data_IF_946443028168
#
_entry.id   IF_946443028168
#
_cell.length_a   1.000
_cell.length_b   1.000
_cell.length_c   1.000
_cell.angle_alpha   90.00
_cell.angle_beta   90.00
_cell.angle_gamma   90.00
#
_symmetry.space_group_name_H-M   'P 1'
#
loop_
_entity.id
_entity.type
_entity.pdbx_description
1 polymer ?
#
# COMPACT_ATOMS: atom_id res chain seq x y z
N UNK A 1 1.41 -16.18 -35.00
CA UNK A 1 0.28 -16.09 -33.76
C UNK A 1 0.69 -14.85 -33.31
N UNK A 2 0.17 -14.01 -33.56
CA UNK A 2 1.10 -12.37 -32.94
C UNK A 2 -0.20 -12.08 -31.78
N UNK A 3 -0.08 -12.63 -30.26
CA UNK A 3 -0.83 -12.59 -29.12
C UNK A 3 0.75 -11.22 -28.47
N UNK A 4 -0.60 -10.28 -28.28
CA UNK A 4 -0.54 -8.62 -27.85
C UNK A 4 -0.34 -9.07 -26.06
N UNK A 5 0.17 -8.61 -25.45
CA UNK A 5 0.28 -8.59 -23.94
C UNK A 5 -0.21 -7.34 -23.70
N UNK A 6 -1.04 -6.70 -22.74
CA UNK A 6 -1.27 -5.37 -22.27
C UNK A 6 -1.58 -5.51 -20.88
N UNK A 7 -0.68 -4.85 -19.85
CA UNK A 7 -0.40 -4.99 -18.46
C UNK A 7 -1.27 -3.37 -18.20
N UNK A 8 -2.08 -3.67 -17.36
CA UNK A 8 -2.72 -2.50 -16.83
C UNK A 8 -3.69 -2.77 -15.15
N UNK A 9 -3.30 -1.46 -14.87
CA UNK A 9 -3.52 -1.51 -12.87
C UNK A 9 -4.92 -0.96 -12.90
N UNK A 10 -5.59 -1.80 -12.21
CA UNK A 10 -7.29 -1.66 -11.94
C UNK A 10 -7.36 -1.47 -10.89
N UNK A 11 -8.77 -1.01 -10.09
CA UNK A 11 -9.36 -0.65 -8.91
C UNK A 11 -10.48 -2.36 -8.92
N UNK A 12 -9.45 -3.30 -8.07
CA UNK A 12 -10.98 -4.61 -8.11
C UNK A 12 -11.99 -3.57 -7.58
N UNK A 13 -13.32 -4.99 -8.25
CA UNK A 13 -14.42 -4.71 -7.98
C UNK A 13 -15.23 -3.22 -8.49
N UNK A 14 -13.91 -2.16 -9.28
CA UNK A 14 -14.65 -1.10 -9.54
C UNK A 14 -14.09 -0.65 -10.72
N UNK A 15 -13.85 -2.10 -11.69
CA UNK A 15 -13.08 -1.63 -13.36
C UNK A 15 -14.09 -0.88 -13.78
N UNK A 16 -13.91 -0.17 -14.94
CA UNK A 16 -14.29 0.75 -15.72
C UNK A 16 -13.75 1.27 -17.03
N UNK A 17 -14.75 1.06 -18.02
CA UNK A 17 -14.09 1.40 -18.91
C UNK A 17 -13.07 2.91 -19.75
N UNK A 18 -13.30 3.51 -18.33
CA UNK A 18 -11.95 4.48 -17.92
C UNK A 18 -10.82 4.77 -19.02
N UNK A 19 -10.23 5.96 -19.22
CA UNK A 19 -8.82 6.27 -19.41
C UNK A 19 -8.50 4.99 -19.76
N UNK A 20 -7.83 4.45 -18.49
CA UNK A 20 -6.57 3.44 -18.72
C UNK A 20 -6.65 2.21 -19.42
N UNK A 21 -7.88 1.95 -19.52
CA UNK A 21 -8.36 0.48 -20.12
C UNK A 21 -8.87 0.49 -21.77
N UNK A 22 -9.41 1.67 -22.05
CA UNK A 22 -10.28 2.50 -23.77
C UNK A 22 -9.13 2.24 -24.63
N UNK A 23 -8.29 3.58 -24.19
CA UNK A 23 -7.30 3.46 -25.09
C UNK A 23 -5.94 2.51 -25.59
N UNK A 24 -6.12 1.53 -24.18
CA UNK A 24 -5.10 0.08 -24.53
C UNK A 24 -5.77 -0.64 -24.96
N UNK A 25 -7.05 -1.10 -24.79
CA UNK A 25 -7.86 -2.03 -25.85
C UNK A 25 -8.34 -1.95 -27.21
N UNK A 26 -8.98 -0.66 -27.11
CA UNK A 26 -9.18 0.05 -28.57
C UNK A 26 -8.84 -0.51 -30.14
N UNK A 27 -7.16 0.19 -30.41
CA UNK A 27 -6.86 -0.48 -31.00
C UNK A 27 -6.87 -2.28 -31.52
N UNK A 28 -7.13 -2.80 -30.53
CA UNK A 28 -7.00 -3.83 -30.44
C UNK A 28 -8.22 -4.80 -30.61
N UNK A 29 -9.36 -4.16 -30.83
CA UNK A 29 -11.19 -4.58 -31.70
C UNK A 29 -11.81 -5.36 -30.97
N UNK A 30 -11.03 -5.28 -29.14
CA UNK A 30 -11.97 -6.15 -28.37
C UNK A 30 -12.96 -5.86 -27.71
N UNK A 31 -13.78 -6.48 -27.30
CA UNK A 31 -14.71 -5.67 -26.26
C UNK A 31 -14.50 -5.48 -25.02
N UNK A 32 -14.52 -4.31 -25.02
CA UNK A 32 -13.87 -3.67 -23.82
C UNK A 32 -15.17 -3.96 -22.78
N UNK A 33 -16.26 -3.69 -22.95
CA UNK A 33 -17.66 -3.80 -21.89
C UNK A 33 -17.59 -5.10 -21.47
N UNK A 34 -17.17 -6.27 -21.90
CA UNK A 34 -16.57 -7.69 -22.13
C UNK A 34 -15.58 -8.05 -21.12
N UNK A 35 -14.49 -7.20 -21.35
CA UNK A 35 -13.66 -7.50 -20.80
C UNK A 35 -13.49 -6.88 -19.07
N UNK A 36 -14.21 -5.91 -19.07
CA UNK A 36 -14.27 -4.83 -17.83
C UNK A 36 -15.23 -5.64 -16.72
N UNK A 37 -16.14 -6.45 -17.68
CA UNK A 37 -16.91 -7.21 -16.41
C UNK A 37 -16.64 -8.56 -15.97
N UNK A 38 -15.51 -8.94 -16.78
CA UNK A 38 -15.16 -10.33 -16.54
C UNK A 38 -13.28 -10.19 -15.34
N UNK A 39 -13.30 -8.65 -15.55
CA UNK A 39 -12.43 -8.49 -14.87
C UNK A 39 -12.67 -7.98 -13.47
N UNK A 40 -13.99 -7.48 -13.70
CA UNK A 40 -14.72 -7.09 -12.22
C UNK A 40 -15.13 -8.44 -11.10
N UNK A 41 -15.61 -9.18 -12.03
CA UNK A 41 -16.22 -10.69 -11.56
C UNK A 41 -14.80 -12.02 -10.89
N UNK A 42 -13.62 -11.64 -11.41
CA UNK A 42 -12.62 -12.02 -10.89
C UNK A 42 -12.04 -11.04 -10.06
N UNK A 43 -11.79 -9.36 -9.72
CA UNK A 43 -11.40 -8.88 -8.72
C UNK A 43 -12.58 -8.80 -7.66
N UNK A 44 -13.69 -8.97 -7.69
CA UNK A 44 -14.65 -8.46 -6.73
C UNK A 44 -14.25 -9.23 -5.30
N UNK A 45 -13.25 -10.10 -5.46
CA UNK A 45 -12.33 -10.45 -3.89
C UNK A 45 -11.97 -9.66 -3.47
N UNK A 46 -11.28 -8.32 -4.41
CA UNK A 46 -10.30 -7.60 -4.12
C UNK A 46 -10.94 -6.18 -4.37
N UNK A 47 -12.05 -5.84 -3.92
CA UNK A 47 -12.79 -4.87 -4.17
C UNK A 47 -11.75 -3.78 -3.22
N UNK A 48 -11.63 -2.51 -4.25
CA UNK A 48 -10.76 -0.83 -3.36
C UNK A 48 -9.28 -1.16 -3.51
N UNK A 49 -9.07 -2.46 -3.59
CA UNK A 49 -7.62 -2.26 -3.62
C UNK A 49 -7.07 -2.40 -5.94
N UNK A 50 -5.70 -1.91 -5.83
CA UNK A 50 -5.44 -1.59 -7.29
C UNK A 50 -4.63 -3.28 -7.38
N UNK A 51 -5.22 -3.89 -8.22
CA UNK A 51 -4.52 -5.52 -9.01
C UNK A 51 -4.03 -5.20 -10.18
N UNK A 52 -3.13 -5.57 -10.25
CA UNK A 52 -2.26 -6.19 -11.90
C UNK A 52 -2.77 -6.54 -12.58
N UNK A 53 -3.72 -6.46 -13.78
CA UNK A 53 -4.28 -7.57 -14.83
C UNK A 53 -3.06 -7.38 -16.64
N UNK A 54 -3.14 -8.38 -16.71
CA UNK A 54 -2.85 -9.21 -17.44
C UNK A 54 -3.96 -9.09 -18.90
N UNK A 55 -3.70 -9.12 -19.76
CA UNK A 55 -5.09 -9.01 -20.99
C UNK A 55 -3.81 -9.38 -22.48
N UNK A 56 -4.32 -10.74 -22.48
CA UNK A 56 -3.33 -11.46 -23.99
C UNK A 56 -4.75 -11.38 -24.59
N UNK A 57 -4.01 -10.91 -26.19
CA UNK A 57 -5.19 -10.44 -26.81
C UNK A 57 -4.47 -11.70 -28.28
N UNK A 58 -5.23 -12.15 -28.68
CA UNK A 58 -4.94 -12.79 -29.95
C UNK A 58 -5.31 -12.11 -30.92
N UNK A 59 -4.35 -11.06 -32.09
CA UNK A 59 -4.90 -10.04 -33.28
C UNK A 59 -5.90 -11.36 -34.51
N UNK A 60 -5.34 -12.36 -34.72
CA UNK A 60 -6.05 -13.05 -35.58
C UNK A 60 -7.72 -13.28 -35.12
N UNK A 61 -7.54 -13.92 -33.87
CA UNK A 61 -8.97 -14.55 -33.63
C UNK A 61 -9.71 -13.84 -32.29
N UNK A 62 -9.08 -12.32 -32.39
CA UNK A 62 -9.88 -11.27 -31.20
C UNK A 62 -9.86 -11.98 -30.49
N UNK A 63 -9.91 -13.26 -29.85
CA UNK A 63 -9.65 -14.13 -28.38
C UNK A 63 -8.98 -12.85 -27.68
N UNK A 64 -9.29 -12.76 -26.16
CA UNK A 64 -8.82 -11.92 -25.14
C UNK A 64 -8.68 -12.85 -24.10
N UNK A 65 -7.54 -13.11 -23.44
CA UNK A 65 -7.23 -13.91 -21.96
C UNK A 65 -7.37 -13.22 -20.98
N UNK A 66 -7.43 -12.89 -19.64
CA UNK A 66 -7.51 -12.06 -19.00
C UNK A 66 -6.72 -13.04 -17.76
N UNK A 67 -5.65 -12.42 -16.79
CA UNK A 67 -5.06 -12.83 -15.77
C UNK A 67 -4.80 -11.89 -15.14
N UNK A 68 -5.81 -12.59 -13.82
CA UNK A 68 -5.65 -11.29 -12.84
C UNK A 68 -4.14 -11.81 -11.95
N UNK A 69 -3.11 -11.00 -11.41
CA UNK A 69 -2.24 -10.72 -10.73
C UNK A 69 -2.43 -10.74 -9.53
N UNK A 70 -1.74 -10.55 -8.33
CA UNK A 70 -1.46 -10.97 -7.27
C UNK A 70 -1.03 -9.28 -6.60
N UNK A 71 -2.59 -8.38 -6.02
CA UNK A 71 -2.10 -6.76 -5.96
C UNK A 71 -0.74 -6.83 -5.07
N UNK A 72 -0.30 -5.23 -5.09
CA UNK A 72 1.28 -5.18 -4.47
C UNK A 72 1.03 -5.31 -2.95
N UNK A 73 1.87 -6.09 -2.31
CA UNK A 73 2.12 -5.83 -1.23
C UNK A 73 1.76 -4.69 -0.30
N UNK A 74 1.64 -3.79 -0.89
CA UNK A 74 0.67 -2.39 -0.11
C UNK A 74 0.06 -2.21 0.05
N UNK A 75 -0.95 -2.63 -1.05
CA UNK A 75 -2.10 -2.64 -1.00
C UNK A 75 -2.80 -3.96 0.14
N UNK A 76 -2.43 -5.13 0.38
CA UNK A 76 -2.33 -6.08 0.55
C UNK A 76 -2.30 -5.60 2.60
N UNK A 77 -1.09 -5.01 2.71
CA UNK A 77 -1.20 -4.74 3.88
C UNK A 77 -1.59 -3.62 4.18
N UNK A 78 -2.30 -2.18 3.65
CA UNK A 78 -3.43 -1.14 3.52
C UNK A 78 -4.89 -2.06 4.35
N UNK A 79 -4.63 -3.00 3.31
CA UNK A 79 -6.31 -3.91 4.14
C UNK A 79 -6.44 -4.26 5.68
N UNK A 80 -4.95 -5.52 5.51
CA UNK A 80 -5.02 -5.97 6.78
C UNK A 80 -4.95 -4.67 7.98
N UNK A 81 -4.09 -3.56 7.58
CA UNK A 81 -3.61 -2.37 8.75
C UNK A 81 -5.22 -1.43 9.08
N UNK A 82 -6.48 -1.79 8.00
CA UNK A 82 -7.26 -0.86 7.99
C UNK A 82 -7.22 0.56 7.50
N UNK A 83 -5.86 1.07 6.70
CA UNK A 83 -5.76 2.31 7.04
C UNK A 83 -5.90 2.70 5.18
N UNK A 84 -6.34 3.64 5.00
CA UNK A 84 -6.42 4.43 3.93
C UNK A 84 -5.26 4.56 2.96
N UNK A 85 -4.23 5.13 3.33
CA UNK A 85 -3.07 5.92 2.44
C UNK A 85 -1.78 5.20 3.60
N UNK A 86 -0.51 5.33 3.20
CA UNK A 86 0.42 4.95 3.92
C UNK A 86 0.83 6.18 4.31
N UNK A 87 2.21 6.06 5.43
CA UNK A 87 2.75 7.51 5.77
C UNK A 87 3.26 8.12 4.66
N UNK A 88 3.40 9.09 4.95
CA UNK A 88 3.93 9.81 4.14
C UNK A 88 5.62 10.38 4.55
N UNK A 89 5.60 10.40 5.65
CA UNK A 89 7.26 10.06 6.37
C UNK A 89 7.37 8.86 7.07
N UNK A 90 7.83 7.69 6.23
CA UNK A 90 7.98 6.30 7.35
C UNK A 90 8.43 6.54 8.10
N UNK A 91 10.16 7.77 8.59
CA UNK A 91 11.00 7.64 9.62
C UNK A 91 10.20 8.61 10.71
N UNK A 92 9.23 9.12 10.30
CA UNK A 92 8.68 10.47 11.62
C UNK A 92 7.44 9.75 11.54
N UNK A 93 6.10 9.09 10.89
CA UNK A 93 5.21 9.04 10.89
C UNK A 93 4.95 7.48 11.07
N UNK A 94 4.03 7.23 11.87
CA UNK A 94 4.11 5.24 11.94
C UNK A 94 2.66 5.74 11.58
N UNK A 95 1.75 4.86 10.91
CA UNK A 95 0.31 4.81 10.43
C UNK A 95 -0.25 4.01 10.89
N UNK A 96 0.04 2.48 11.10
CA UNK A 96 -0.22 1.38 11.76
C UNK A 96 0.70 0.43 12.38
N UNK A 97 0.13 -0.46 12.64
CA UNK A 97 0.78 -1.27 13.33
C UNK A 97 0.39 -2.65 13.03
N UNK A 98 1.22 -4.06 12.84
CA UNK A 98 0.60 -5.05 11.92
C UNK A 98 1.33 -6.24 12.89
N UNK A 99 0.81 -7.39 12.84
CA UNK A 99 0.91 -8.93 14.12
C UNK A 99 1.51 -9.34 12.63
N UNK A 100 2.86 -10.23 13.22
CA UNK A 100 3.82 -11.00 12.23
C UNK A 100 2.76 -12.20 11.56
N UNK A 101 1.26 -12.73 12.18
CA UNK A 101 0.30 -13.30 11.92
C UNK A 101 0.14 -13.08 10.86
N UNK A 102 -0.42 -11.59 10.69
CA UNK A 102 -1.03 -10.85 9.07
C UNK A 102 -0.12 -10.33 8.26
N UNK A 103 1.24 -10.65 8.29
CA UNK A 103 2.12 -10.78 7.73
C UNK A 103 2.70 -12.35 7.16
N UNK A 104 2.54 -12.94 7.61
CA UNK A 104 2.12 -14.51 7.24
C UNK A 104 1.64 -14.65 5.85
N UNK A 105 0.52 -14.51 6.32
CA UNK A 105 -1.08 -14.29 5.56
C UNK A 105 -1.01 -13.76 4.52
N UNK A 106 -0.60 -12.46 4.37
CA UNK A 106 0.06 -11.60 3.09
C UNK A 106 1.14 -12.25 2.37
N UNK A 107 1.67 -12.78 3.49
CA UNK A 107 3.07 -13.93 2.35
C UNK A 107 2.64 -14.83 1.41
N UNK A 108 1.82 -15.36 2.26
CA UNK A 108 1.27 -16.60 1.73
C UNK A 108 0.14 -16.35 0.61
N UNK A 109 -0.45 -15.43 0.57
CA UNK A 109 -1.73 -14.94 -0.33
C UNK A 109 -0.38 -14.97 -1.93
N UNK A 110 0.64 -13.99 -1.50
CA UNK A 110 1.56 -13.55 -2.92
C UNK A 110 2.32 -14.20 -2.74
N UNK A 111 2.56 -15.96 -2.35
CA UNK A 111 3.66 -16.75 -2.65
C UNK A 111 4.53 -16.61 -3.94
N UNK A 112 3.19 -16.78 -5.12
CA UNK A 112 3.83 -17.02 -6.14
C UNK A 112 4.65 -15.98 -6.68
N UNK A 113 4.36 -14.52 -6.45
CA UNK A 113 4.86 -13.32 -6.78
C UNK A 113 6.22 -12.83 -6.42
N UNK A 114 6.29 -13.94 -4.76
CA UNK A 114 7.56 -13.09 -3.80
C UNK A 114 9.22 -13.90 -4.25
N UNK A 115 9.91 -13.07 -4.34
CA UNK A 115 11.24 -14.37 -4.78
C UNK A 115 12.09 -14.83 -3.60
N UNK A 116 11.33 -15.09 -2.57
CA UNK A 116 12.07 -15.72 -1.14
C UNK A 116 11.80 -17.18 -1.74
N UNK A 117 12.64 -17.45 -1.19
CA UNK A 117 13.46 -19.39 -1.14
C UNK A 117 12.40 -19.69 -0.16
N UNK A 118 12.12 -19.38 1.58
CA UNK A 118 12.02 -19.68 2.09
C UNK A 118 11.02 -18.95 2.87
N UNK A 119 9.84 -19.63 3.33
CA UNK A 119 8.67 -18.55 4.37
C UNK A 119 9.41 -17.64 5.27
N UNK A 120 10.41 -17.44 5.63
CA UNK A 120 11.28 -16.35 6.19
C UNK A 120 11.74 -15.26 5.19
N UNK A 121 11.95 -15.70 4.34
CA UNK A 121 12.63 -14.68 3.21
C UNK A 121 11.41 -13.71 3.02
N UNK A 122 10.39 -14.83 2.52
CA UNK A 122 8.61 -14.26 1.87
C UNK A 122 8.54 -13.13 2.90
N UNK A 123 8.28 -13.49 4.44
CA UNK A 123 8.07 -12.93 5.23
C UNK A 123 8.63 -11.40 5.51
N UNK A 124 10.15 -11.59 5.42
CA UNK A 124 10.88 -10.24 5.39
C UNK A 124 10.80 -9.64 4.02
N UNK A 125 10.56 -9.79 2.68
CA UNK A 125 10.10 -9.18 1.43
C UNK A 125 8.67 -8.15 2.14
N UNK A 126 7.81 -8.82 2.47
CA UNK A 126 6.84 -8.53 2.72
C UNK A 126 6.76 -7.38 3.99
N UNK A 127 7.63 -7.29 5.06
CA UNK A 127 7.96 -6.50 6.44
C UNK A 127 9.01 -5.16 5.82
N UNK A 128 9.79 -5.53 5.11
CA UNK A 128 10.33 -4.65 4.08
C UNK A 128 9.54 -3.56 3.02
N UNK A 129 8.37 -4.02 2.85
CA UNK A 129 7.17 -3.08 2.13
C UNK A 129 6.62 -2.15 3.08
N UNK A 130 6.77 -2.88 4.40
CA UNK A 130 6.03 -1.83 5.81
C UNK A 130 7.25 -1.17 6.48
N UNK A 131 8.33 -0.91 6.38
CA UNK A 131 9.40 -0.11 6.19
C UNK A 131 8.81 1.11 5.60
N UNK A 132 8.76 0.88 3.82
CA UNK A 132 8.68 2.35 2.92
C UNK A 132 7.40 3.12 3.15
N UNK A 133 6.38 2.13 4.04
CA UNK A 133 4.93 2.84 4.67
C UNK A 133 4.72 3.41 5.67
N UNK A 134 6.11 3.31 6.42
CA UNK A 134 5.83 3.58 8.19
C UNK A 134 4.80 2.81 9.08
N UNK A 135 4.64 1.58 8.47
CA UNK A 135 4.14 0.53 9.37
C UNK A 135 5.28 -0.26 9.78
N UNK A 136 4.38 -0.50 11.43
CA UNK A 136 5.30 -1.16 12.66
C UNK A 136 5.19 -2.94 12.79
N UNK A 137 5.38 -3.49 12.85
CA UNK A 137 5.60 -4.91 13.25
C UNK A 137 5.42 -5.29 14.62
N UNK A 138 4.59 -6.10 15.35
CA UNK A 138 4.93 -6.37 16.88
C UNK A 138 4.81 -5.08 17.22
N UNK A 139 4.90 -4.11 17.55
CA UNK A 139 4.95 -2.75 18.07
C UNK A 139 6.38 -1.97 17.91
N UNK A 140 6.88 -2.90 17.08
CA UNK A 140 8.56 -2.29 16.94
C UNK A 140 8.71 -2.22 15.31
N UNK A 141 9.61 -1.01 14.79
CA UNK A 141 9.91 -0.52 13.92
C UNK A 141 10.17 -1.98 12.64
N UNK A 142 9.76 -1.65 11.87
CA UNK A 142 9.56 -2.78 10.21
C UNK A 142 10.91 -3.03 10.36
N UNK A 143 12.01 -2.98 10.12
CA UNK A 143 13.86 -2.43 10.79
C UNK A 143 13.96 -3.43 11.76
N UNK A 144 13.53 -3.12 12.71
CA UNK A 144 13.51 -4.15 14.36
C UNK A 144 12.98 -5.49 13.86
N UNK A 145 11.75 -5.18 13.64
CA UNK A 145 10.98 -6.84 13.45
C UNK A 145 11.81 -7.69 12.36
N UNK A 146 12.60 -7.39 11.19
CA UNK A 146 13.36 -7.95 10.50
C UNK A 146 14.50 -8.58 10.95
N UNK A 147 15.23 -7.76 11.85
CA UNK A 147 16.20 -8.16 12.70
C UNK A 147 15.65 -9.58 13.79
N UNK A 148 14.88 -9.52 14.43
CA UNK A 148 14.06 -10.44 15.41
C UNK A 148 13.67 -11.45 14.37
N UNK A 149 13.06 -11.25 12.84
CA UNK A 149 12.54 -12.70 12.12
C UNK A 149 14.00 -13.15 11.87
N UNK A 150 15.11 -12.65 11.43
CA UNK A 150 16.32 -13.02 10.96
C UNK A 150 17.01 -13.89 12.17
N UNK A 151 16.95 -13.23 13.54
CA UNK A 151 17.12 -13.88 14.93
C UNK A 151 16.53 -15.35 15.15
N UNK A 152 15.85 -15.55 14.58
CA UNK A 152 14.39 -16.58 14.77
C UNK A 152 13.62 -16.49 15.87
N UNK A 153 13.11 -15.13 15.62
CA UNK A 153 12.33 -15.46 17.33
C UNK A 153 10.70 -15.92 16.97
N UNK A 154 10.43 -15.42 15.61
CA UNK A 154 9.03 -16.03 14.66
C UNK A 154 9.16 -17.53 14.15
N UNK A 155 10.52 -17.93 13.89
CA UNK A 155 9.99 -19.21 13.16
C UNK A 155 9.30 -20.30 13.52
N UNK A 156 8.89 -20.48 14.80
CA UNK A 156 7.94 -21.30 14.97
C UNK A 156 6.60 -20.58 14.56
N UNK A 157 6.33 -19.30 14.27
CA UNK A 157 5.10 -19.42 14.22
C UNK A 157 4.80 -19.19 12.61
N UNK A 158 6.32 -19.00 12.12
CA UNK A 158 6.00 -19.14 10.78
C UNK A 158 5.86 -20.36 9.96
N UNK A 159 6.33 -21.76 10.57
CA UNK A 159 6.51 -23.15 10.70
C UNK A 159 5.01 -23.28 10.90
N UNK A 160 4.46 -23.21 12.01
CA UNK A 160 2.93 -23.00 12.33
C UNK A 160 1.91 -23.22 11.35
N UNK A 161 2.54 -21.99 10.62
CA UNK A 161 1.11 -21.34 9.36
C UNK A 161 -0.19 -20.40 10.04
N UNK A 162 0.01 -20.33 11.15
CA UNK A 162 -1.39 -19.86 11.61
C UNK A 162 -1.18 -18.65 11.15
N UNK A 163 -2.68 -18.93 10.26
CA UNK A 163 -3.12 -17.36 9.60
C UNK A 163 -4.22 -16.75 10.46
N UNK A 164 -4.95 -16.97 11.49
CA UNK A 164 -5.97 -16.83 12.03
C UNK A 164 -5.51 -16.08 13.43
N UNK A 165 -5.61 -14.80 13.59
CA UNK A 165 -5.82 -14.09 14.75
C UNK A 165 -7.09 -14.69 15.31
N UNK A 166 -6.83 -14.79 16.49
CA UNK A 166 -7.62 -15.10 17.83
C UNK A 166 -8.76 -13.99 17.85
N UNK A 167 -10.12 -14.17 18.17
CA UNK A 167 -11.22 -13.07 17.96
C UNK A 167 -10.55 -11.76 19.22
N UNK A 168 -9.61 -12.31 20.37
CA UNK A 168 -9.44 -11.91 21.70
C UNK A 168 -8.22 -10.71 20.72
N UNK A 169 -7.16 -10.97 19.98
CA UNK A 169 -6.30 -10.19 18.99
C UNK A 169 -6.39 -9.61 18.09
N UNK A 170 -8.13 -9.81 17.11
CA UNK A 170 -8.56 -9.00 16.52
C UNK A 170 -9.07 -7.94 17.59
N UNK A 171 -9.82 -7.80 18.58
CA UNK A 171 -9.89 -6.92 19.33
C UNK A 171 -8.81 -6.10 20.62
N UNK A 172 -7.31 -6.37 20.61
CA UNK A 172 -6.64 -6.25 21.06
C UNK A 172 -5.83 -5.34 19.67
N UNK A 173 -5.68 -5.83 18.74
CA UNK A 173 -5.61 -4.84 17.50
C UNK A 173 -5.92 -3.72 17.26
N UNK A 174 -7.75 -3.78 17.15
CA UNK A 174 -8.43 -2.77 16.79
C UNK A 174 -8.31 -1.40 17.98
N UNK A 175 -7.85 -2.16 19.62
CA UNK A 175 -7.80 -0.75 20.17
C UNK A 175 -6.40 -0.43 19.91
N UNK A 176 -5.51 -1.25 19.48
CA UNK A 176 -4.30 -0.37 19.51
C UNK A 176 -4.15 0.29 18.46
N UNK A 177 -4.82 -0.17 17.42
CA UNK A 177 -5.70 0.36 16.26
C UNK A 177 -6.04 1.95 16.56
N UNK A 178 -7.03 1.94 17.17
CA UNK A 178 -7.65 3.29 17.65
C UNK A 178 -6.47 3.98 18.49
N UNK A 179 -5.93 3.63 19.57
CA UNK A 179 -4.85 4.45 19.99
C UNK A 179 -3.95 4.62 19.41
N UNK A 180 -3.41 4.30 18.28
CA UNK A 180 -2.86 4.62 17.52
C UNK A 180 -3.07 5.67 16.52
N UNK A 181 -4.48 5.44 16.00
CA UNK A 181 -4.68 6.62 15.29
C UNK A 181 -5.28 7.79 16.21
N UNK A 182 -5.34 7.85 17.45
CA UNK A 182 -5.75 9.07 18.10
C UNK A 182 -4.12 9.47 18.15
N UNK A 183 -3.23 9.00 18.79
CA UNK A 183 -2.08 9.38 18.87
C UNK A 183 -1.69 9.91 16.94
N UNK A 184 -1.90 9.72 16.27
CA UNK A 184 -1.37 10.15 14.40
C UNK A 184 -2.30 11.23 14.72
N UNK A 185 -3.66 11.76 15.10
CA UNK A 185 -4.41 12.77 14.65
C UNK A 185 -3.73 13.76 15.42
N UNK A 186 -3.34 13.31 17.12
CA UNK A 186 -3.23 14.26 18.13
C UNK A 186 -2.10 14.96 17.52
N UNK A 187 -0.52 14.33 16.91
CA UNK A 187 0.67 14.35 16.01
C UNK A 187 0.57 15.69 14.87
N UNK A 188 -0.62 14.73 13.87
CA UNK A 188 -1.07 15.57 12.48
C UNK A 188 -1.49 17.10 13.53
N UNK A 189 -2.33 17.28 14.26
CA UNK A 189 -2.46 18.37 14.94
C UNK A 189 -1.35 18.98 15.30
N UNK A 190 -0.24 18.72 15.90
CA UNK A 190 0.97 19.55 15.98
C UNK A 190 1.64 20.02 14.76
N UNK A 191 1.95 19.28 13.95
CA UNK A 191 2.38 19.34 12.62
C UNK A 191 1.42 20.62 12.19
N UNK A 192 0.56 20.92 11.97
CA UNK A 192 -0.56 21.78 11.31
C UNK A 192 -0.32 22.97 12.28
N UNK A 193 -0.54 22.90 13.81
CA UNK A 193 0.53 24.33 14.12
C UNK A 193 1.80 24.33 13.84
N UNK A 194 2.73 23.84 13.90
CA UNK A 194 3.95 23.88 13.77
C UNK A 194 4.16 24.58 11.85
N UNK A 195 3.26 24.32 11.27
CA UNK A 195 3.11 24.50 9.74
C UNK A 195 2.90 25.85 9.51
N UNK A 196 1.59 26.11 10.89
CA UNK A 196 1.16 27.14 10.32
C UNK A 196 2.28 28.65 10.81
N UNK A 197 3.14 28.33 12.39
CA UNK A 197 4.37 29.23 12.77
C UNK A 197 5.37 29.45 11.40
N UNK A 198 5.60 28.72 11.08
CA UNK A 198 6.52 27.91 9.86
C UNK A 198 6.28 29.07 8.63
N UNK A 199 4.80 29.03 8.11
CA UNK A 199 3.79 29.69 6.87
C UNK A 199 4.15 30.87 6.91
N UNK A 200 3.52 32.00 8.73
CA UNK A 200 3.89 32.74 8.90
C UNK A 200 5.21 33.60 9.15
N UNK A 201 6.03 32.62 9.69
CA UNK A 201 7.52 33.25 9.32
C UNK A 201 7.99 33.64 8.08
N UNK A 202 7.81 33.07 7.45
CA UNK A 202 8.38 32.74 5.61
C UNK A 202 7.15 33.51 4.56
N UNK A 203 6.52 33.84 4.66
CA UNK A 203 5.40 34.49 4.09
C UNK A 203 5.67 35.42 3.30
N UNK A 204 6.83 36.35 3.66
CA UNK A 204 7.61 37.16 3.21
C UNK A 204 8.64 36.67 2.46
N UNK A 205 9.34 35.35 2.23
CA UNK A 205 10.81 35.11 1.83
C UNK A 205 9.93 33.91 0.52
N UNK A 206 11.03 33.83 -0.23
CA UNK A 206 10.94 32.76 -1.36
C UNK A 206 10.32 31.69 -1.02
N UNK A 207 9.46 30.60 -1.81
CA UNK A 207 8.89 29.19 -1.75
C UNK A 207 9.94 28.31 -1.53
N UNK A 208 11.01 28.46 -2.36
CA UNK A 208 11.95 27.35 -1.88
C UNK A 208 12.75 27.61 -0.75
N UNK A 209 12.79 28.67 -0.16
CA UNK A 209 13.19 28.52 1.40
C UNK A 209 12.27 28.15 2.28
N UNK A 210 11.07 28.41 2.31
CA UNK A 210 9.96 27.97 3.00
C UNK A 210 10.06 26.72 2.74
N UNK A 211 9.67 25.65 2.15
CA UNK A 211 9.78 24.69 1.92
C UNK A 211 11.31 23.68 2.22
N UNK A 212 12.16 24.23 1.99
CA UNK A 212 13.67 23.62 2.74
C UNK A 212 12.99 24.04 4.64
N UNK A 213 12.79 24.59 5.39
CA UNK A 213 11.82 25.30 6.18
C UNK A 213 10.99 23.62 6.99
N UNK A 214 10.32 23.86 5.90
CA UNK A 214 9.15 22.89 6.48
C UNK A 214 9.85 21.53 6.65
N UNK A 215 10.44 21.01 5.37
CA UNK A 215 11.07 19.76 5.33
C UNK A 215 12.55 19.15 6.39
N UNK A 216 12.87 20.47 6.91
CA UNK A 216 13.67 20.55 8.10
C UNK A 216 13.02 19.93 9.13
N UNK A 217 11.94 20.67 9.55
CA UNK A 217 10.81 20.93 10.68
C UNK A 217 10.24 19.45 10.27
N UNK A 218 10.53 18.62 9.69
CA UNK A 218 9.91 17.20 9.46
C UNK A 218 8.38 16.61 9.40
N UNK A 219 7.83 17.74 8.70
CA UNK A 219 6.73 18.25 8.39
C UNK A 219 6.51 17.22 7.19
N UNK A 220 5.49 16.55 7.33
CA UNK A 220 4.69 16.20 6.15
C UNK A 220 4.32 17.04 4.60
N UNK A 221 4.72 16.67 3.88
CA UNK A 221 4.77 17.68 2.11
C UNK A 221 3.05 17.22 2.29
N UNK A 222 2.13 16.64 2.69
CA UNK A 222 0.43 17.16 2.43
C UNK A 222 -0.08 18.58 3.66
N UNK A 223 0.87 18.15 4.54
CA UNK A 223 0.38 19.42 5.84
C UNK A 223 0.83 20.66 4.97
N UNK A 224 2.63 20.90 4.92
CA UNK A 224 2.95 21.99 4.68
C UNK A 224 2.53 22.97 3.42
N UNK A 225 2.37 22.02 2.33
CA UNK A 225 1.62 22.69 0.95
C UNK A 225 -0.03 23.13 1.02
N UNK A 226 -0.68 23.35 2.21
CA UNK A 226 -1.40 24.37 2.92
C UNK A 226 -1.00 25.42 2.80
N UNK A 227 -0.40 25.83 3.71
CA UNK A 227 0.66 26.97 4.26
C UNK A 227 1.91 26.86 3.45
N UNK A 228 2.31 27.15 2.20
CA UNK A 228 3.10 27.18 1.83
C UNK A 228 3.06 28.68 1.16
N UNK A 229 3.34 29.37 1.47
CA UNK A 229 3.50 30.84 0.11
C UNK A 229 3.20 30.41 -1.23
N UNK A 230 1.50 31.50 -1.25
CA UNK A 230 1.52 30.60 -2.92
C UNK A 230 2.28 32.34 -3.31
N UNK A 231 3.39 31.88 -4.40
CA UNK A 231 3.95 32.27 -4.97
C UNK A 231 3.29 33.37 -5.74
N UNK A 232 3.86 34.68 -5.92
CA UNK A 232 4.44 35.41 -7.05
C UNK A 232 4.77 35.23 -8.41
#
# INVERSE_FOLDING_TARGET
>A
MAKEKIEQLVEGGKASAAPPLGPALGPMGVNIAEVVAAINQKTASFKGMQVPITIEIDRDTKKFEISVGTPPASALIKKEAGIPKGSGSPAVEKVADLKIEQIIKISKMKEDDLLGKTSKDRVKEIIGTCVSMGVMVEGVEAKEAIKRVNAGEFDEKIASGKTELTEEELKALEAEKAALKAKIEKRRKEYEILAKEIGNKFEKKSASVAKKAFVEAGIPEEIYKNYMPKGK
#
